data_IF_137356429634
#
_entry.id   IF_137356429634
#
_cell.length_a   1.000
_cell.length_b   1.000
_cell.length_c   1.000
_cell.angle_alpha   90.00
_cell.angle_beta   90.00
_cell.angle_gamma   90.00
#
_symmetry.space_group_name_H-M   'P 1'
#
loop_
_entity.id
_entity.type
_entity.pdbx_description
1 polymer ?
#
# COMPACT_ATOMS: atom_id res chain seq x y z
N UNK A 1 38.18 -15.74 -2.27
CA UNK A 1 37.68 -15.35 -1.74
C UNK A 1 36.23 -16.01 -1.23
N UNK A 2 35.84 -16.28 0.02
CA UNK A 2 34.57 -17.07 -0.03
C UNK A 2 33.48 -15.93 -0.15
N UNK A 3 32.21 -16.31 -0.83
CA UNK A 3 31.34 -15.03 -0.79
C UNK A 3 30.70 -14.43 0.17
N UNK A 4 30.63 -13.23 0.74
CA UNK A 4 29.88 -12.48 1.61
C UNK A 4 28.91 -13.28 1.91
N UNK A 5 28.79 -13.95 3.52
CA UNK A 5 27.28 -13.87 4.39
C UNK A 5 26.28 -13.46 3.55
N UNK A 6 25.28 -14.20 3.48
CA UNK A 6 23.87 -13.57 2.84
C UNK A 6 23.74 -12.40 3.92
N UNK A 7 22.99 -11.36 3.68
CA UNK A 7 22.65 -10.14 4.90
C UNK A 7 20.65 -10.74 4.82
N UNK A 8 20.41 -10.45 6.01
CA UNK A 8 19.66 -10.44 6.40
C UNK A 8 18.33 -9.61 6.14
N UNK A 9 18.82 -8.03 5.92
CA UNK A 9 18.41 -7.41 5.19
C UNK A 9 17.62 -7.46 3.94
N UNK A 10 16.75 -6.95 3.99
CA UNK A 10 15.67 -7.16 2.53
C UNK A 10 15.56 -5.58 2.13
N UNK A 11 15.62 -5.43 0.75
CA UNK A 11 15.52 -4.27 -0.17
C UNK A 11 14.39 -4.11 -0.69
N UNK A 12 13.33 -2.85 -0.96
CA UNK A 12 12.19 -2.98 -1.83
C UNK A 12 12.57 -1.93 -3.00
N UNK A 13 11.80 -2.36 -3.78
CA UNK A 13 12.17 -1.76 -5.04
C UNK A 13 9.99 -1.88 -5.76
N UNK A 14 9.52 -0.39 -5.67
CA UNK A 14 7.94 -0.78 -6.08
C UNK A 14 7.84 0.37 -7.06
N UNK A 15 7.49 -0.66 -8.02
CA UNK A 15 6.73 0.51 -9.09
C UNK A 15 5.17 0.75 -8.60
N UNK A 16 5.09 2.03 -8.41
CA UNK A 16 4.02 2.03 -7.88
C UNK A 16 2.67 2.52 -8.49
N UNK A 17 2.96 2.61 -9.59
CA UNK A 17 1.66 2.85 -11.16
C UNK A 17 1.54 1.37 -11.61
N UNK A 18 2.06 0.28 -11.15
CA UNK A 18 2.10 -1.30 -11.73
C UNK A 18 1.06 -1.88 -10.30
N UNK A 19 0.99 -1.62 -9.32
CA UNK A 19 0.51 -1.67 -7.65
C UNK A 19 -0.80 -0.73 -7.73
N UNK A 20 -1.22 0.49 -8.18
CA UNK A 20 -2.22 0.92 -8.06
C UNK A 20 -3.31 0.19 -9.78
N UNK A 21 -2.95 0.73 -11.05
CA UNK A 21 -3.27 0.57 -12.21
C UNK A 21 -3.97 -0.88 -12.47
N UNK A 22 -2.57 -1.69 -11.81
CA UNK A 22 -2.99 -3.74 -11.62
C UNK A 22 -4.05 -3.93 -11.17
N UNK A 23 -4.68 -2.81 -9.99
CA UNK A 23 -5.66 -3.27 -9.17
C UNK A 23 -6.85 -3.79 -10.02
N UNK A 24 -7.49 -3.04 -11.00
CA UNK A 24 -8.49 -2.51 -11.93
C UNK A 24 -8.99 -4.28 -12.49
N UNK A 25 -7.93 -4.49 -13.45
CA UNK A 25 -8.04 -6.14 -13.42
C UNK A 25 -7.92 -7.64 -12.77
N UNK A 26 -7.51 -6.93 -11.65
CA UNK A 26 -7.62 -8.16 -10.67
C UNK A 26 -8.50 -8.18 -9.72
N UNK A 27 -8.97 -7.04 -9.11
CA UNK A 27 -9.96 -7.45 -7.86
C UNK A 27 -11.49 -6.29 -8.47
N UNK A 28 -11.24 -6.14 -9.65
CA UNK A 28 -12.65 -5.36 -10.27
C UNK A 28 -12.91 -3.93 -9.57
N UNK A 29 -12.22 -3.17 -8.87
CA UNK A 29 -12.05 -1.95 -8.22
C UNK A 29 -12.17 -0.94 -9.29
N UNK A 30 -13.00 -0.05 -9.34
CA UNK A 30 -11.78 1.41 -10.00
C UNK A 30 -10.98 1.94 -9.57
N UNK A 31 -9.98 2.11 -10.65
CA UNK A 31 -8.95 2.86 -10.05
C UNK A 31 -8.96 4.18 -9.32
N UNK A 32 -9.91 5.10 -9.74
CA UNK A 32 -10.35 6.40 -9.25
C UNK A 32 -10.69 6.37 -7.95
N UNK A 33 -11.14 5.17 -7.66
CA UNK A 33 -11.50 4.87 -5.65
C UNK A 33 -10.49 4.27 -4.93
N UNK A 34 -9.77 3.26 -6.10
CA UNK A 34 -8.81 2.33 -5.25
C UNK A 34 -7.13 2.97 -4.63
N UNK A 35 -6.81 3.41 -3.76
CA UNK A 35 -5.84 3.69 -3.20
C UNK A 35 -4.47 2.56 -2.66
N UNK A 36 -3.48 3.51 -2.38
CA UNK A 36 -1.95 2.44 -2.00
C UNK A 36 -1.26 3.16 -1.25
N UNK A 37 -1.57 2.69 0.66
CA UNK A 37 -0.84 3.56 0.98
C UNK A 37 0.62 3.20 0.96
N UNK A 38 1.94 3.50 0.76
CA UNK A 38 2.57 2.86 0.64
C UNK A 38 3.39 2.51 1.79
N UNK A 39 3.52 3.16 2.48
CA UNK A 39 3.52 2.59 4.41
C UNK A 39 3.21 1.42 4.13
N UNK A 40 1.75 1.15 3.63
CA UNK A 40 1.81 -0.12 4.13
C UNK A 40 2.09 -1.14 3.63
N UNK A 41 2.12 -0.90 2.35
CA UNK A 41 2.58 -1.51 1.65
C UNK A 41 4.20 -2.45 1.85
N UNK A 42 5.29 -1.43 2.15
CA UNK A 42 5.85 -1.42 2.63
C UNK A 42 6.06 -2.44 4.43
N UNK A 43 5.30 -2.45 5.05
CA UNK A 43 5.41 -2.96 6.02
C UNK A 43 4.62 -4.51 6.02
N UNK A 44 3.84 -4.60 4.60
CA UNK A 44 3.27 -6.07 4.90
C UNK A 44 3.85 -6.64 3.79
N UNK A 45 5.20 -6.01 2.89
CA UNK A 45 5.86 -7.11 1.90
C UNK A 45 7.13 -7.29 2.45
N UNK A 46 7.58 -5.96 3.88
CA UNK A 46 8.64 -6.56 4.55
C UNK A 46 8.26 -7.91 5.84
N UNK A 47 7.16 -7.88 5.84
CA UNK A 47 6.71 -9.08 6.80
C UNK A 47 7.69 -9.07 8.25
N UNK A 48 8.20 -8.27 8.82
CA UNK A 48 8.74 -7.87 10.02
C UNK A 48 10.16 -8.66 10.17
N UNK A 49 11.07 -8.51 8.61
CA UNK A 49 11.99 -8.69 8.25
C UNK A 49 12.80 -7.39 8.57
N UNK A 50 13.93 -7.35 8.56
CA UNK A 50 14.90 -6.46 8.81
C UNK A 50 14.96 -5.53 7.49
N UNK A 51 14.67 -4.48 7.26
CA UNK A 51 14.72 -3.32 6.04
C UNK A 51 16.11 -2.62 5.93
N UNK A 52 16.36 -2.52 4.85
CA UNK A 52 17.98 -2.21 4.44
C UNK A 52 17.30 -0.81 3.77
N UNK A 53 16.35 -0.75 2.80
CA UNK A 53 16.20 0.07 2.08
C UNK A 53 14.69 0.17 1.50
N UNK A 54 14.19 1.48 1.03
CA UNK A 54 13.14 1.31 0.23
C UNK A 54 13.21 2.60 -1.03
N UNK A 55 12.64 1.77 -1.86
CA UNK A 55 12.77 2.56 -3.34
C UNK A 55 11.24 2.20 -3.91
N UNK A 56 10.85 3.88 -3.87
CA UNK A 56 9.67 4.08 -4.71
C UNK A 56 9.74 4.67 -5.91
N UNK A 57 9.38 4.19 -7.15
CA UNK A 57 9.04 4.98 -8.60
C UNK A 57 7.55 4.95 -8.89
N UNK A 58 7.08 6.30 -9.62
CA UNK A 58 5.71 6.40 -9.86
C UNK A 58 5.44 7.39 -10.88
N UNK A 59 4.25 7.75 -11.21
CA UNK A 59 3.84 9.03 -11.91
C UNK A 59 2.76 9.38 -11.27
N UNK A 60 2.84 10.61 -11.33
CA UNK A 60 1.91 12.15 -10.86
C UNK A 60 1.24 11.38 -10.19
N UNK A 61 1.53 11.29 -8.65
CA UNK A 61 0.63 11.72 -7.37
C UNK A 61 0.27 12.85 -7.26
N UNK A 62 -1.16 13.38 -6.76
CA UNK A 62 -0.75 14.77 -6.50
C UNK A 62 0.14 15.12 -5.40
N UNK A 63 0.63 16.33 -5.60
CA UNK A 63 2.37 16.83 -4.71
C UNK A 63 1.34 16.98 -2.97
N UNK A 64 0.40 16.92 -2.47
CA UNK A 64 -0.05 17.50 -1.54
C UNK A 64 -1.01 16.31 -0.97
N UNK A 65 -0.53 15.23 -1.42
CA UNK A 65 -1.03 13.92 -0.61
C UNK A 65 0.07 13.53 0.14
N UNK A 66 -0.84 13.71 1.74
CA UNK A 66 -0.34 13.29 2.99
C UNK A 66 0.77 12.17 2.84
N UNK A 67 0.13 11.10 1.79
CA UNK A 67 0.97 9.49 2.00
C UNK A 67 2.82 9.98 1.16
N UNK A 68 2.59 10.85 0.33
CA UNK A 68 3.91 11.18 0.27
C UNK A 68 4.85 11.49 1.05
N UNK A 69 4.64 12.88 1.74
CA UNK A 69 5.22 13.22 3.07
C UNK A 69 5.54 12.51 4.15
N UNK A 70 4.45 11.41 4.13
CA UNK A 70 5.19 9.94 5.25
C UNK A 70 5.85 9.25 4.78
N UNK A 71 6.26 8.74 3.23
CA UNK A 71 7.07 7.88 3.05
C UNK A 71 8.37 8.72 3.05
N UNK A 72 8.67 9.88 2.60
CA UNK A 72 9.87 11.31 2.72
C UNK A 72 10.27 10.88 4.29
N UNK A 73 9.07 10.85 5.73
CA UNK A 73 9.50 10.94 6.57
C UNK A 73 10.16 9.95 7.41
N UNK A 74 9.63 8.68 6.70
CA UNK A 74 9.97 7.48 6.50
C UNK A 74 11.54 7.18 6.38
N UNK A 75 11.95 7.53 5.16
CA UNK A 75 13.23 7.87 4.66
C UNK A 75 13.18 6.92 3.54
N UNK A 76 12.13 6.69 2.66
CA UNK A 76 12.06 6.59 1.53
C UNK A 76 12.40 6.95 0.27
N UNK A 77 13.45 6.09 -0.58
CA UNK A 77 13.69 7.04 -1.23
C UNK A 77 12.92 6.91 -2.52
N UNK A 78 11.83 8.33 -2.61
CA UNK A 78 10.78 8.06 -3.89
C UNK A 78 10.96 9.13 -4.87
N UNK A 79 11.02 8.32 -5.84
CA UNK A 79 11.27 9.19 -7.28
C UNK A 79 9.89 9.33 -8.01
N UNK A 80 9.34 10.32 -8.06
CA UNK A 80 8.24 10.73 -8.57
C UNK A 80 8.68 11.33 -10.44
N UNK A 81 7.82 11.13 -11.17
CA UNK A 81 7.95 11.77 -12.72
C UNK A 81 6.46 12.25 -13.10
N UNK A 82 6.53 12.94 -13.78
CA UNK A 82 5.70 14.30 -14.66
C UNK A 82 5.33 12.88 -15.57
N UNK A 83 3.51 13.04 -16.33
CA UNK A 83 3.48 12.59 -17.29
C UNK A 83 3.71 13.44 -18.27
N UNK A 84 4.05 12.56 -19.24
CA UNK A 84 4.66 13.07 -20.81
C UNK A 84 3.85 13.21 -22.09
N UNK A 85 2.79 13.43 -22.45
CA UNK A 85 1.60 13.26 -23.24
C UNK A 85 1.07 12.17 -23.16
N UNK A 86 0.49 11.79 -21.54
CA UNK A 86 -0.12 10.70 -21.12
C UNK A 86 0.38 9.44 -21.07
N UNK A 87 1.67 9.51 -21.08
CA UNK A 87 2.71 8.35 -20.79
C UNK A 87 3.81 8.82 -19.75
N UNK A 88 3.56 7.71 -19.16
CA UNK A 88 4.89 7.62 -17.78
C UNK A 88 5.96 7.24 -18.55
N UNK A 89 7.04 8.12 -18.15
CA UNK A 89 8.35 8.05 -18.51
C UNK A 89 9.48 7.85 -17.89
N UNK A 90 10.89 7.18 -17.65
CA UNK A 90 11.86 6.94 -16.44
C UNK A 90 11.10 6.46 -15.76
N UNK A 91 10.33 5.83 -14.96
CA UNK A 91 10.38 5.49 -13.83
C UNK A 91 10.69 4.12 -13.58
N UNK A 92 10.60 2.93 -14.89
CA UNK A 92 11.33 1.75 -15.01
C UNK A 92 12.66 1.71 -15.20
N UNK A 93 13.30 2.81 -16.27
CA UNK A 93 14.61 2.86 -15.78
C UNK A 93 14.92 3.66 -14.63
N UNK A 94 14.21 4.38 -13.77
CA UNK A 94 14.93 4.76 -11.74
C UNK A 94 14.88 4.09 -11.69
N UNK A 95 14.13 3.25 -11.81
CA UNK A 95 13.68 2.05 -10.52
C UNK A 95 14.73 1.00 -10.93
N UNK A 96 14.90 0.54 -12.00
CA UNK A 96 16.37 -0.61 -12.66
C UNK A 96 17.80 0.08 -12.29
N UNK A 97 18.26 1.08 -12.22
CA UNK A 97 19.16 2.07 -11.82
C UNK A 97 19.15 1.93 -10.06
N UNK A 98 18.32 2.29 -9.51
CA UNK A 98 18.07 2.15 -8.14
C UNK A 98 18.50 0.37 -7.51
N UNK A 99 18.05 -0.45 -8.24
CA UNK A 99 18.04 -1.53 -8.50
C UNK A 99 19.38 -1.99 -8.40
N UNK A 100 20.36 -1.72 -9.50
CA UNK A 100 21.30 -1.92 -9.85
C UNK A 100 22.23 -1.02 -8.81
N UNK A 101 22.05 -0.35 -8.26
CA UNK A 101 23.33 0.49 -7.44
C UNK A 101 22.62 -0.13 -5.99
N UNK A 102 21.96 -0.89 -5.77
CA UNK A 102 21.99 -1.62 -4.29
C UNK A 102 22.74 -2.91 -4.59
N UNK A 103 22.28 -3.48 -5.75
CA UNK A 103 23.10 -4.85 -6.10
C UNK A 103 24.69 -4.76 -6.49
N UNK A 104 25.18 -3.87 -6.53
CA UNK A 104 26.76 -4.24 -6.61
C UNK A 104 27.08 -3.01 -5.26
N UNK A 105 26.38 -1.86 -4.70
CA UNK A 105 27.11 -1.32 -3.33
C UNK A 105 26.70 -2.29 -1.96
N UNK A 106 26.35 -3.00 -2.13
CA UNK A 106 25.40 -3.73 -1.13
C UNK A 106 25.57 -5.12 -0.79
N UNK A 107 25.61 -5.67 0.61
CA UNK A 107 26.03 -7.30 0.62
C UNK A 107 24.88 -7.65 0.24
N UNK A 108 25.10 -8.97 -0.59
CA UNK A 108 23.93 -9.35 -0.75
C UNK A 108 22.98 -10.18 0.21
N UNK A 109 21.42 -9.93 0.26
CA UNK A 109 20.14 -10.14 1.25
C UNK A 109 19.00 -10.37 0.00
N UNK A 110 17.94 -10.01 0.34
CA UNK A 110 16.56 -9.95 -0.62
C UNK A 110 16.45 -8.85 -1.03
N UNK A 111 16.01 -9.27 -2.41
CA UNK A 111 15.69 -8.23 -3.29
C UNK A 111 13.95 -8.06 -3.40
N UNK A 112 13.68 -7.47 -2.66
CA UNK A 112 11.95 -7.61 -3.58
C UNK A 112 11.56 -6.53 -4.54
N UNK A 113 11.09 -7.14 -5.42
CA UNK A 113 10.43 -6.12 -6.71
C UNK A 113 8.92 -6.17 -6.57
N UNK A 114 8.28 -5.11 -6.54
CA UNK A 114 6.88 -5.15 -6.35
C UNK A 114 6.38 -4.62 -7.63
N UNK A 115 6.60 -5.05 -8.53
CA UNK A 115 5.72 -5.14 -9.94
C UNK A 115 5.81 -6.68 -11.02
N UNK A 116 4.88 -6.14 -11.63
CA UNK A 116 4.74 -7.21 -12.87
C UNK A 116 5.49 -7.03 -13.94
N UNK A 117 6.59 -6.09 -14.61
CA UNK A 117 6.74 -5.50 -15.22
C UNK A 117 8.20 -6.59 -16.09
N UNK A 118 7.82 -7.05 -17.26
CA UNK A 118 8.97 -7.67 -17.96
C UNK A 118 10.71 -6.88 -18.14
N UNK A 119 10.27 -5.50 -18.08
CA UNK A 119 11.41 -4.38 -18.17
C UNK A 119 12.53 -4.30 -16.83
N UNK A 120 12.15 -5.47 -15.61
CA UNK A 120 13.03 -5.59 -14.60
C UNK A 120 14.06 -6.86 -14.70
N UNK A 121 13.72 -7.34 -15.76
CA UNK A 121 14.23 -9.02 -15.75
C UNK A 121 15.88 -8.92 -15.78
N UNK A 122 16.85 -7.70 -16.55
CA UNK A 122 17.94 -7.41 -16.78
C UNK A 122 18.51 -7.73 -14.68
N UNK A 123 18.04 -5.91 -14.19
CA UNK A 123 18.19 -6.24 -12.94
C UNK A 123 18.18 -7.81 -12.09
N UNK A 124 17.31 -8.21 -12.25
CA UNK A 124 16.53 -9.12 -11.51
C UNK A 124 17.93 -10.66 -12.10
N UNK A 125 18.05 -10.88 -13.44
CA UNK A 125 19.35 -11.84 -13.41
C UNK A 125 20.84 -11.36 -12.73
N UNK A 126 20.77 -10.01 -12.78
CA UNK A 126 21.86 -9.64 -12.35
C UNK A 126 22.49 -9.65 -10.66
N UNK A 127 20.96 -9.97 -10.12
CA UNK A 127 20.66 -10.03 -9.14
C UNK A 127 21.15 -11.27 -8.21
N UNK A 128 20.91 -12.58 -9.14
CA UNK A 128 20.90 -13.72 -9.39
C UNK A 128 22.13 -14.04 -9.20
N UNK A 129 22.87 -13.49 -10.38
CA UNK A 129 24.43 -13.71 -10.63
C UNK A 129 25.27 -13.18 -9.61
N UNK A 130 25.22 -12.17 -8.64
CA UNK A 130 25.47 -11.50 -7.28
C UNK A 130 24.70 -12.34 -6.06
N UNK A 131 24.70 -13.12 -6.28
CA UNK A 131 23.69 -14.31 -5.77
C UNK A 131 22.69 -13.67 -4.06
N UNK A 132 21.56 -12.56 -4.61
CA UNK A 132 20.60 -11.78 -4.26
C UNK A 132 19.78 -13.04 -3.95
N UNK A 133 18.76 -12.87 -2.71
CA UNK A 133 17.23 -13.95 -3.13
C UNK A 133 16.53 -12.80 -3.52
N UNK A 134 15.83 -13.05 -4.68
CA UNK A 134 15.06 -12.62 -5.41
C UNK A 134 13.57 -13.06 -5.26
N UNK A 135 12.19 -12.04 -5.03
CA UNK A 135 10.77 -12.28 -4.33
C UNK A 135 10.33 -11.50 -5.25
N UNK A 136 9.28 -11.73 -5.90
CA UNK A 136 8.56 -10.92 -6.76
C UNK A 136 7.11 -10.64 -6.35
N UNK A 137 6.38 -8.94 -5.90
CA UNK A 137 5.35 -9.02 -5.44
C UNK A 137 4.46 -8.31 -6.98
N UNK A 138 3.33 -9.47 -7.44
CA UNK A 138 2.66 -8.54 -8.64
C UNK A 138 1.23 -9.00 -8.22
N UNK A 139 0.65 -8.47 -8.96
CA UNK A 139 -1.03 -8.75 -9.63
C UNK A 139 -0.73 -10.21 -10.15
N UNK A 140 -1.74 -11.07 -10.58
CA UNK A 140 -1.65 -12.19 -10.83
C UNK A 140 -2.22 -12.40 -12.58
N UNK A 141 -2.50 -11.32 -12.31
CA UNK A 141 -2.84 -11.19 -14.59
C UNK A 141 -1.85 -9.70 -14.78
N UNK A 142 -1.03 -9.18 -14.07
CA UNK A 142 -0.16 -8.11 -14.23
C UNK A 142 1.37 -8.88 -14.84
N UNK A 143 1.67 -9.83 -13.97
CA UNK A 143 3.08 -10.58 -14.17
C UNK A 143 3.55 -11.11 -15.17
N UNK A 144 4.36 -10.29 -16.03
CA UNK A 144 5.06 -10.95 -17.13
C UNK A 144 5.37 -12.69 -17.11
N UNK A 145 5.40 -13.16 -17.57
CA UNK A 145 5.94 -14.92 -18.02
C UNK A 145 7.26 -15.08 -17.31
N UNK A 146 8.32 -13.83 -17.82
CA UNK A 146 9.38 -13.75 -17.49
C UNK A 146 10.07 -13.88 -16.66
N UNK A 147 9.31 -13.38 -15.54
CA UNK A 147 9.07 -13.04 -14.31
C UNK A 147 8.75 -14.29 -13.30
N UNK A 148 7.86 -14.74 -13.80
CA UNK A 148 7.12 -16.36 -13.02
C UNK A 148 8.52 -17.27 -12.94
N UNK A 149 9.43 -17.41 -12.89
CA UNK A 149 10.67 -18.05 -12.68
C UNK A 149 11.41 -17.76 -11.21
N UNK A 150 11.18 -16.93 -10.89
CA UNK A 150 11.35 -16.29 -9.48
C UNK A 150 10.05 -16.38 -8.42
N UNK A 151 10.56 -16.59 -7.35
CA UNK A 151 9.54 -16.61 -6.17
C UNK A 151 8.68 -16.00 -5.94
N UNK A 152 7.35 -16.27 -6.29
CA UNK A 152 5.94 -14.82 -6.58
C UNK A 152 5.21 -15.01 -5.45
N UNK A 153 4.60 -13.69 -4.81
CA UNK A 153 3.54 -13.70 -3.88
C UNK A 153 2.34 -12.91 -4.33
N UNK A 154 1.27 -13.30 -4.48
CA UNK A 154 0.03 -12.41 -5.40
C UNK A 154 -0.15 -11.70 -4.58
N UNK A 155 -0.68 -10.02 -5.04
CA UNK A 155 -0.75 -8.61 -4.15
C UNK A 155 -2.55 -8.91 -4.13
N UNK A 156 -2.80 -10.10 -4.19
CA UNK A 156 -4.66 -10.37 -4.12
C UNK A 156 -4.81 -10.93 -2.73
N UNK A 157 -3.66 -11.72 -2.29
CA UNK A 157 -3.89 -11.99 -0.90
C UNK A 157 -3.37 -11.23 0.49
N UNK A 158 -3.36 -10.22 -0.35
CA UNK A 158 -2.57 -9.35 1.09
C UNK A 158 -3.23 -7.56 0.66
N UNK A 159 -3.62 -7.37 -0.26
CA UNK A 159 -4.30 -6.33 -0.66
C UNK A 159 -5.14 -5.29 0.26
N UNK A 160 -5.47 -6.10 1.07
CA UNK A 160 -6.40 -5.24 2.47
C UNK A 160 -5.63 -4.65 3.69
N UNK A 161 -4.50 -5.00 3.92
CA UNK A 161 -3.24 -4.66 4.17
C UNK A 161 -2.89 -3.32 4.25
N UNK A 162 -3.05 -2.88 2.71
CA UNK A 162 -2.14 -1.47 2.20
C UNK A 162 -2.83 -0.91 1.50
N UNK A 163 -4.13 -1.20 0.84
CA UNK A 163 -5.28 -0.21 0.24
C UNK A 163 -6.52 -0.05 0.92
N UNK A 164 -6.89 1.20 0.62
CA UNK A 164 -8.34 1.20 0.65
C UNK A 164 -8.90 1.54 -0.29
N UNK A 165 -10.56 1.98 -0.02
CA UNK A 165 -11.40 2.64 -1.23
C UNK A 165 -12.13 3.72 -0.61
N UNK A 166 -12.09 5.02 -1.33
CA UNK A 166 -12.11 6.07 -0.93
C UNK A 166 -13.66 6.53 -1.87
N UNK A 167 -15.11 5.45 -1.74
CA UNK A 167 -15.91 5.57 -2.65
C UNK A 167 -17.17 6.33 -1.68
N UNK A 168 -17.77 6.96 -2.15
CA UNK A 168 -19.00 7.48 -1.29
C UNK A 168 -20.28 6.31 -1.53
N UNK A 169 -20.67 6.10 -1.00
CA UNK A 169 -21.69 4.73 -0.40
C UNK A 169 -22.72 5.79 0.06
N UNK A 170 -23.76 4.97 -0.80
CA UNK A 170 -25.03 5.65 0.02
C UNK A 170 -25.53 4.66 1.56
N UNK A 171 -25.56 5.44 2.61
CA UNK A 171 -25.84 5.09 3.97
C UNK A 171 -27.08 3.74 4.22
N UNK A 172 -27.46 3.53 2.93
CA UNK A 172 -28.86 2.65 3.05
C UNK A 172 -28.63 1.45 2.66
N UNK A 173 -27.18 1.43 1.90
CA UNK A 173 -26.63 0.06 1.11
C UNK A 173 -25.77 -0.58 1.81
N UNK A 174 -24.99 -0.21 3.21
CA UNK A 174 -23.93 -0.11 3.63
C UNK A 174 -24.69 -0.25 5.35
N UNK A 175 -23.24 -1.02 6.11
CA UNK A 175 -23.46 -0.69 7.25
C UNK A 175 -22.29 0.61 7.68
N UNK A 176 -22.83 1.33 8.28
CA UNK A 176 -21.84 2.85 8.27
C UNK A 176 -21.94 3.57 9.71
N UNK A 177 -20.28 3.95 9.73
CA UNK A 177 -20.00 4.11 11.17
C UNK A 177 -18.86 5.48 11.06
N UNK A 178 -20.18 6.73 11.01
CA UNK A 178 -19.27 7.86 11.32
C UNK A 178 -18.20 7.58 12.04
N UNK A 179 -17.61 8.41 12.12
CA UNK A 179 -16.40 9.59 12.82
C UNK A 179 -16.36 10.65 12.65
N UNK A 180 -16.01 11.88 14.14
CA UNK A 180 -16.13 12.93 13.78
C UNK A 180 -15.43 13.35 14.82
N UNK A 181 -14.73 14.45 14.96
CA UNK A 181 -14.23 15.38 15.95
C UNK A 181 -12.79 16.29 15.80
N UNK A 182 -12.58 17.75 16.27
CA UNK A 182 -11.64 18.14 15.96
C UNK A 182 -9.91 17.94 15.92
N UNK A 183 -10.07 16.28 16.92
CA UNK A 183 -8.84 16.00 17.35
C UNK A 183 -8.72 15.21 16.22
N UNK A 184 -8.99 15.29 15.32
CA UNK A 184 -8.68 13.70 13.47
C UNK A 184 -7.90 15.46 12.63
N UNK A 185 -8.11 16.66 13.00
CA UNK A 185 -6.87 17.98 12.66
C UNK A 185 -5.89 17.49 13.20
N UNK A 186 -5.45 17.30 14.48
CA UNK A 186 -4.18 17.57 14.89
C UNK A 186 -3.56 16.03 14.99
N UNK A 187 -4.04 15.10 13.82
CA UNK A 187 -3.29 13.83 13.04
C UNK A 187 -2.33 14.22 12.18
N UNK A 188 -1.40 13.63 12.32
CA UNK A 188 0.26 13.76 11.56
C UNK A 188 -0.51 13.11 9.98
N UNK A 189 -1.25 12.27 9.97
CA UNK A 189 -1.42 11.70 8.57
C UNK A 189 -3.30 11.01 9.01
N UNK A 190 -4.29 11.61 8.56
CA UNK A 190 -5.50 11.45 8.55
C UNK A 190 -6.31 10.26 8.48
N UNK A 191 -5.72 9.78 7.41
CA UNK A 191 -6.49 8.39 7.30
C UNK A 191 -5.27 7.36 8.28
N UNK A 192 -4.71 7.54 8.78
CA UNK A 192 -4.03 6.44 9.86
C UNK A 192 -4.14 5.65 10.39
N UNK A 193 -5.70 6.33 11.45
CA UNK A 193 -6.20 5.51 12.76
C UNK A 193 -7.05 4.35 11.97
N UNK A 194 -7.68 5.29 10.92
CA UNK A 194 -8.72 4.29 10.19
C UNK A 194 -8.30 3.47 9.36
N UNK A 195 -7.25 3.43 8.54
CA UNK A 195 -6.07 2.64 8.12
C UNK A 195 -5.98 1.22 9.13
N UNK A 196 -5.69 1.57 10.02
CA UNK A 196 -4.90 0.36 11.49
C UNK A 196 -6.19 0.05 11.57
N UNK A 197 -7.38 0.57 12.18
CA UNK A 197 -8.89 -0.09 12.59
C UNK A 197 -8.31 -1.52 11.57
N UNK A 198 -8.93 -1.00 10.32
CA UNK A 198 -9.46 -2.23 9.53
C UNK A 198 -8.21 -3.06 9.16
N UNK A 199 -6.86 -2.38 9.11
CA UNK A 199 -5.82 -3.79 8.95
C UNK A 199 -6.14 -4.31 10.40
N UNK A 200 -6.10 -4.44 11.77
CA UNK A 200 -6.25 -5.02 12.81
C UNK A 200 -7.12 -5.89 12.56
N UNK A 201 -8.25 -5.55 12.01
CA UNK A 201 -9.62 -6.49 11.80
C UNK A 201 -9.28 -7.48 10.96
N UNK A 202 -8.17 -7.11 9.58
CA UNK A 202 -8.06 -8.18 8.58
C UNK A 202 -9.29 -7.51 7.30
N UNK A 203 -9.65 -6.20 7.37
CA UNK A 203 -10.77 -6.02 6.36
C UNK A 203 -10.56 -5.02 5.75
N UNK A 204 -11.67 -5.05 4.35
CA UNK A 204 -11.27 -3.76 3.26
C UNK A 204 -11.24 -2.42 3.89
N UNK A 205 -10.21 -1.65 3.71
CA UNK A 205 -10.64 -0.22 4.27
C UNK A 205 -11.84 0.48 3.08
N UNK A 206 -12.49 0.89 3.63
CA UNK A 206 -13.69 1.48 2.70
C UNK A 206 -14.07 2.87 3.61
N UNK A 207 -13.78 4.16 3.16
CA UNK A 207 -14.40 5.13 3.45
C UNK A 207 -14.81 6.61 2.70
N UNK A 208 -15.50 7.26 3.15
CA UNK A 208 -15.64 8.43 2.93
C UNK A 208 -15.09 10.13 3.38
N UNK A 209 -14.56 11.04 3.42
CA UNK A 209 -14.18 11.99 4.02
C UNK A 209 -15.62 13.06 3.75
N UNK A 210 -16.62 13.25 4.41
CA UNK A 210 -17.80 14.28 4.02
C UNK A 210 -16.93 16.02 4.49
N UNK A 211 -15.86 15.81 5.04
CA UNK A 211 -15.21 17.46 5.40
C UNK A 211 -14.21 16.93 6.00
N UNK A 212 -13.40 17.86 6.53
CA UNK A 212 -12.23 17.64 7.94
C UNK A 212 -12.14 16.94 8.92
N UNK A 213 -13.53 17.16 8.83
CA UNK A 213 -13.50 16.72 10.48
C UNK A 213 -14.15 15.56 10.55
N UNK A 214 -15.00 15.24 9.48
CA UNK A 214 -16.26 13.73 9.33
C UNK A 214 -15.98 12.74 8.34
N UNK A 215 -16.22 11.05 8.72
CA UNK A 215 -15.50 10.45 7.55
C UNK A 215 -17.11 9.31 7.75
N UNK A 216 -17.17 8.79 6.77
CA UNK A 216 -17.79 7.16 6.64
C UNK A 216 -17.47 6.03 6.56
N UNK A 217 -17.51 5.33 7.66
CA UNK A 217 -16.84 3.79 7.29
C UNK A 217 -17.53 2.93 6.89
N UNK A 218 -17.48 2.42 6.09
CA UNK A 218 -18.24 1.31 5.20
C UNK A 218 -18.12 -0.06 5.42
N UNK A 219 -19.09 -1.07 5.76
CA UNK A 219 -19.07 -2.19 6.22
C UNK A 219 -19.65 -3.12 5.65
N UNK A 220 -19.62 -4.53 5.36
CA UNK A 220 -20.05 -5.31 4.30
C UNK A 220 -21.47 -6.10 5.85
N UNK A 221 -21.24 -5.80 6.76
CA UNK A 221 -21.73 -6.52 8.19
C UNK A 221 -22.09 -5.56 9.06
N UNK A 222 -23.09 -5.69 10.24
CA UNK A 222 -22.99 -5.02 11.38
C UNK A 222 -22.09 -5.37 12.31
N UNK A 223 -21.82 -7.17 12.35
CA UNK A 223 -20.63 -7.54 13.27
C UNK A 223 -19.02 -6.93 12.87
N UNK A 224 -19.05 -6.85 11.68
CA UNK A 224 -17.76 -5.97 11.33
C UNK A 224 -18.09 -4.44 11.33
N UNK A 225 -18.97 -4.16 11.56
CA UNK A 225 -19.28 -2.40 12.55
C UNK A 225 -18.78 -2.33 13.72
N UNK A 226 -20.03 -3.59 14.42
CA UNK A 226 -19.53 -3.63 15.86
C UNK A 226 -18.00 -3.67 16.20
N UNK A 227 -17.05 -4.48 15.72
CA UNK A 227 -16.13 -4.77 16.32
C UNK A 227 -15.04 -3.47 15.54
N UNK A 228 -15.49 -2.98 14.66
CA UNK A 228 -14.54 -1.51 14.40
C UNK A 228 -14.30 -0.42 15.21
N UNK A 229 -16.18 -0.15 15.37
CA UNK A 229 -16.48 0.70 16.98
C UNK A 229 -15.52 0.27 18.40
N UNK A 230 -15.89 -0.76 18.60
CA UNK A 230 -15.16 -1.60 19.62
C UNK A 230 -13.54 -1.40 19.35
N UNK A 231 -12.99 -1.73 18.22
CA UNK A 231 -11.49 -1.38 18.70
C UNK A 231 -10.93 0.25 18.30
N UNK A 232 -11.52 1.15 17.71
CA UNK A 232 -11.78 2.44 17.60
C UNK A 232 -12.18 3.26 19.35
N UNK A 233 -12.86 2.49 19.61
CA UNK A 233 -12.91 3.18 20.70
C UNK A 233 -12.24 2.96 22.01
N UNK A 234 -11.44 1.97 22.01
CA UNK A 234 -10.38 1.52 22.53
C UNK A 234 -8.97 2.29 22.13
N UNK A 235 -8.70 1.97 21.18
CA UNK A 235 -7.15 3.09 20.96
C UNK A 235 -7.31 4.44 20.38
N UNK A 236 -8.83 4.57 19.85
CA UNK A 236 -8.94 5.90 19.84
C UNK A 236 -10.31 6.64 20.18
N UNK A 237 -10.19 7.14 21.64
CA UNK A 237 -11.95 7.14 22.53
C UNK A 237 -12.67 8.47 22.14
N UNK A 238 -11.83 9.15 21.85
CA UNK A 238 -12.48 10.53 21.50
C UNK A 238 -13.11 10.83 20.16
N UNK A 239 -12.90 9.87 19.27
CA UNK A 239 -13.08 9.73 18.06
C UNK A 239 -14.34 9.73 17.41
N UNK A 240 -15.06 8.88 18.51
CA UNK A 240 -16.29 8.59 18.49
C UNK A 240 -17.50 9.46 19.23
N UNK A 241 -18.41 10.35 18.06
CA UNK A 241 -19.74 10.93 18.62
C UNK A 241 -20.22 10.35 19.80
N UNK A 242 -20.56 10.37 20.64
CA UNK A 242 -21.41 10.01 21.87
C UNK A 242 -22.58 10.27 21.79
N UNK A 243 -23.03 9.19 20.91
CA UNK A 243 -24.77 9.72 20.61
C UNK A 243 -24.73 7.94 20.63
N UNK A 244 -26.10 7.85 21.22
CA UNK A 244 -26.41 6.44 20.96
C UNK A 244 -27.10 6.23 19.73
N UNK A 245 -26.88 6.10 18.73
CA UNK A 245 -27.98 6.47 17.21
C UNK A 245 -28.78 4.89 17.39
N UNK A 246 -30.03 5.11 18.04
CA UNK A 246 -30.98 4.37 17.58
C UNK A 246 -30.77 3.01 16.69
N UNK A 247 -30.72 1.83 16.94
CA UNK A 247 -30.72 1.02 16.09
C UNK A 247 -32.38 0.76 15.41
N UNK A 248 -32.17 1.64 14.12
CA UNK A 248 -33.56 1.35 13.13
C UNK A 248 -33.62 -0.32 12.89
N UNK A 249 -34.00 -1.16 13.74
CA UNK A 249 -34.72 -2.18 13.89
C UNK A 249 -35.36 -2.42 12.43
N UNK A 250 -35.36 -2.24 11.40
CA UNK A 250 -36.29 -3.29 9.97
C UNK A 250 -36.84 -3.57 10.94
N UNK A 251 -38.79 -3.23 11.07
CA UNK A 251 -39.83 -4.14 10.83
C UNK A 251 -40.19 -3.98 9.38
#
# INVERSE_FOLDING_TARGET
MAAPAASDLVYIFIDYSNVTYGSQSNLRIANDVFNVDPNRLVITVCNGRKLGGVFIAGSDPPIDDELWVRALDLKFNVNIFPLTAGREKKVDTQLAVDMMDIIYSKNPGTLVLVSGDADFIIPLEKAKEKNWRIEIWSWSRGISNELKKFPYISLEDHFKSFAYITEKHATDKRHTLEISGDIINSWKCKNEPIMECFRALNLLCQFYWEDDTTAHLYFDSESKLIHARDWLSKSYPDLLVNEPFLIVTMT
#
